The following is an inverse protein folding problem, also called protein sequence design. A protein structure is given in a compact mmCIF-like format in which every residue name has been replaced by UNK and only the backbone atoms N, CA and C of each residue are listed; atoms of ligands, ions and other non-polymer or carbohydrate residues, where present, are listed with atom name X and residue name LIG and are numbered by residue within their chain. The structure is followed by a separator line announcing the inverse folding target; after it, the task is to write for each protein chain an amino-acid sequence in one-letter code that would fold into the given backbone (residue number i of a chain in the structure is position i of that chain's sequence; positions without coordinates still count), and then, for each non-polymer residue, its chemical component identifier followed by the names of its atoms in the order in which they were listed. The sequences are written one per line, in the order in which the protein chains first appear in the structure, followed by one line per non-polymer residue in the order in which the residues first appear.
data_IF_364415161333
#
_entry.id   IF_364415161333
#
_cell.length_a   1.000
_cell.length_b   1.000
_cell.length_c   1.000
_cell.angle_alpha   90.00
_cell.angle_beta   90.00
_cell.angle_gamma   90.00
#
_symmetry.space_group_name_H-M   'P 1'
#
loop_
_entity.id
_entity.type
_entity.pdbx_description
1 polymer ?
#
# COMPACT_ATOMS: atom_id res chain seq x y z
N UNK A 1 3.30 -53.88 -4.84
CA UNK A 1 1.85 -54.48 -4.58
C UNK A 1 1.24 -54.35 -5.66
N UNK A 2 1.20 -54.38 -6.60
CA UNK A 2 -0.22 -54.23 -7.68
C UNK A 2 -0.41 -55.39 -8.52
N UNK A 3 0.53 -56.40 -8.75
CA UNK A 3 0.35 -57.14 -9.40
C UNK A 3 -1.27 -57.86 -9.78
N UNK A 4 -1.83 -58.57 -9.01
CA UNK A 4 -3.13 -59.07 -9.39
C UNK A 4 -4.13 -57.89 -9.40
N UNK A 5 -3.70 -56.74 -8.94
CA UNK A 5 -4.96 -55.69 -9.28
C UNK A 5 -4.55 -55.37 -10.55
N UNK A 6 -3.14 -54.91 -11.20
CA UNK A 6 -2.92 -54.29 -12.55
C UNK A 6 -3.85 -55.46 -13.52
N UNK A 7 -3.52 -56.98 -13.52
CA UNK A 7 -3.91 -57.78 -14.36
C UNK A 7 -5.78 -57.86 -14.21
N UNK A 8 -6.28 -57.67 -13.00
CA UNK A 8 -7.56 -57.52 -12.77
C UNK A 8 -8.32 -56.39 -13.73
N UNK A 9 -7.70 -55.28 -13.60
CA UNK A 9 -8.19 -53.94 -13.94
C UNK A 9 -7.77 -54.14 -15.87
N UNK A 10 -6.87 -55.10 -16.34
CA UNK A 10 -6.40 -55.47 -17.59
C UNK A 10 -7.09 -56.04 -17.83
N UNK A 11 -8.24 -56.72 -17.36
CA UNK A 11 -9.18 -57.75 -17.89
C UNK A 11 -7.88 -58.76 -18.20
N UNK A 12 -7.13 -59.20 -17.13
CA UNK A 12 -6.48 -60.59 -17.35
C UNK A 12 -7.28 -61.40 -16.49
N UNK A 13 -6.78 -62.57 -15.99
CA UNK A 13 -6.67 -63.94 -14.98
C UNK A 13 -5.74 -63.29 -14.12
N UNK A 14 -5.87 -64.07 -12.96
CA UNK A 14 -4.87 -64.24 -12.10
C UNK A 14 -3.32 -64.98 -11.73
N UNK A 15 -3.32 -65.57 -13.56
CA UNK A 15 -1.92 -65.76 -13.83
C UNK A 15 -1.52 -67.03 -12.77
N UNK A 16 0.05 -66.42 -12.86
CA UNK A 16 0.42 -67.61 -11.52
C UNK A 16 0.02 -68.03 -10.30
N UNK A 17 -0.62 -66.76 -9.87
CA UNK A 17 -1.25 -67.24 -8.54
C UNK A 17 -3.10 -67.99 -9.01
N UNK A 18 -3.27 -68.58 -9.91
CA UNK A 18 -4.48 -68.97 -10.61
C UNK A 18 -5.10 -70.53 -9.43
N UNK A 19 -4.04 -71.09 -8.43
CA UNK A 19 -4.17 -71.96 -8.00
C UNK A 19 -3.95 -71.62 -6.36
N UNK A 20 -3.36 -70.68 -5.76
CA UNK A 20 -3.64 -69.93 -4.39
C UNK A 20 -4.83 -68.83 -4.32
N UNK A 21 -5.86 -68.87 -5.34
CA UNK A 21 -6.65 -68.28 -4.82
C UNK A 21 -7.76 -68.63 -4.23
N UNK A 22 -8.72 -68.06 -3.20
CA UNK A 22 -9.26 -69.18 -1.99
C UNK A 22 -10.57 -69.24 -2.78
N UNK A 23 -11.29 -70.24 -2.84
CA UNK A 23 -12.82 -70.09 -3.59
C UNK A 23 -13.53 -69.48 -3.48
N UNK A 24 -13.82 -68.73 -2.31
CA UNK A 24 -14.83 -68.07 -1.74
C UNK A 24 -14.29 -66.49 -3.21
N UNK A 25 -13.26 -66.41 -3.09
CA UNK A 25 -12.95 -64.95 -4.23
C UNK A 25 -12.58 -65.36 -5.74
N UNK A 26 -13.37 -66.34 -6.12
CA UNK A 26 -13.07 -66.82 -7.05
C UNK A 26 -13.85 -65.98 -8.14
N UNK A 27 -15.10 -65.53 -7.58
CA UNK A 27 -16.01 -65.46 -8.41
C UNK A 27 -15.73 -63.66 -8.88
N UNK A 28 -15.11 -62.92 -8.44
CA UNK A 28 -14.16 -61.29 -8.35
C UNK A 28 -13.14 -61.70 -9.99
N UNK A 29 -12.95 -62.38 -10.24
CA UNK A 29 -12.16 -62.56 -11.23
C UNK A 29 -13.36 -63.47 -12.59
N UNK A 30 -14.45 -63.56 -12.40
CA UNK A 30 -15.83 -63.68 -13.63
C UNK A 30 -16.32 -62.54 -13.98
N UNK A 31 -15.72 -60.94 -13.07
CA UNK A 31 -16.47 -59.48 -13.83
C UNK A 31 -16.03 -59.32 -15.01
N UNK A 32 -16.82 -58.89 -15.83
CA UNK A 32 -16.31 -58.53 -17.24
C UNK A 32 -15.92 -57.06 -16.87
N UNK A 33 -14.95 -56.59 -18.19
CA UNK A 33 -13.98 -55.56 -18.05
C UNK A 33 -14.80 -54.28 -17.24
N UNK A 34 -16.46 -54.17 -17.50
CA UNK A 34 -17.08 -52.95 -17.80
C UNK A 34 -17.97 -52.76 -15.72
N UNK A 35 -17.94 -53.83 -15.27
CA UNK A 35 -18.17 -54.97 -13.68
C UNK A 35 -16.63 -54.05 -13.14
N UNK A 36 -15.42 -54.88 -14.10
CA UNK A 36 -14.27 -54.27 -12.63
C UNK A 36 -13.77 -52.75 -13.05
N UNK A 37 -13.95 -52.16 -13.75
CA UNK A 37 -14.07 -50.60 -13.93
C UNK A 37 -14.39 -49.74 -12.70
N UNK A 38 -16.13 -50.38 -12.45
CA UNK A 38 -16.80 -49.97 -11.72
C UNK A 38 -16.86 -50.11 -10.38
N UNK A 39 -16.20 -51.54 -9.76
CA UNK A 39 -15.42 -51.56 -8.91
C UNK A 39 -14.41 -50.87 -8.63
N UNK A 40 -13.59 -50.64 -9.83
CA UNK A 40 -12.15 -50.41 -9.27
C UNK A 40 -12.23 -49.08 -9.02
N UNK A 41 -13.22 -47.68 -9.27
CA UNK A 41 -13.34 -46.92 -9.30
C UNK A 41 -14.33 -46.55 -7.71
N UNK A 42 -15.02 -47.57 -7.38
CA UNK A 42 -15.65 -47.54 -6.14
C UNK A 42 -15.01 -47.95 -4.75
N UNK A 43 -13.77 -48.67 -5.30
CA UNK A 43 -12.89 -48.95 -4.30
C UNK A 43 -12.24 -47.83 -4.22
N UNK A 44 -11.48 -47.16 -5.05
CA UNK A 44 -10.47 -45.72 -5.59
C UNK A 44 -11.36 -44.35 -4.35
N UNK A 45 -12.51 -44.63 -4.77
CA UNK A 45 -13.64 -43.53 -4.14
C UNK A 45 -13.45 -43.76 -2.66
N UNK A 46 -14.00 -45.00 -2.53
CA UNK A 46 -13.80 -45.37 -0.89
C UNK A 46 -12.18 -45.53 0.02
N UNK A 47 -11.61 -45.61 -0.41
CA UNK A 47 -10.05 -45.34 0.20
C UNK A 47 -10.03 -44.08 -0.22
N UNK A 48 -10.18 -43.42 -0.90
CA UNK A 48 -10.28 -41.36 -1.38
C UNK A 48 -10.67 -41.09 0.24
N UNK A 49 -11.98 -41.70 -0.15
CA UNK A 49 -12.89 -41.15 1.61
C UNK A 49 -12.02 -41.21 2.23
N UNK A 50 -11.82 -42.50 3.12
CA UNK A 50 -11.28 -42.70 4.15
C UNK A 50 -9.95 -41.75 4.39
N UNK A 51 -9.05 -41.60 3.58
CA UNK A 51 -7.82 -40.74 3.49
C UNK A 51 -7.92 -39.18 3.93
N UNK A 52 -9.11 -38.68 3.23
CA UNK A 52 -9.41 -37.65 3.53
C UNK A 52 -10.24 -37.41 4.69
N UNK A 53 -11.11 -38.34 5.05
CA UNK A 53 -11.68 -37.67 6.28
C UNK A 53 -10.06 -37.93 7.55
N UNK A 54 -9.26 -38.68 7.15
CA UNK A 54 -7.97 -38.91 8.32
C UNK A 54 -7.29 -37.67 8.22
N UNK A 55 -7.47 -37.11 6.97
CA UNK A 55 -6.64 -35.76 6.50
C UNK A 55 -7.72 -34.71 7.36
N UNK A 56 -8.74 -34.57 7.00
CA UNK A 56 -9.45 -33.28 7.75
C UNK A 56 -9.12 -33.59 9.45
N UNK A 57 -9.40 -34.75 9.48
CA UNK A 57 -8.83 -35.28 11.51
C UNK A 57 -7.83 -34.59 11.66
N UNK A 58 -6.47 -34.56 11.08
CA UNK A 58 -5.28 -34.25 11.30
C UNK A 58 -4.77 -32.66 11.03
N UNK A 59 -6.09 -31.84 10.39
CA UNK A 59 -5.98 -30.40 10.09
C UNK A 59 -6.69 -30.09 11.29
N UNK A 60 -7.83 -30.63 12.11
CA UNK A 60 -9.20 -29.79 12.98
C UNK A 60 -7.39 -30.18 14.21
N UNK A 61 -6.94 -30.99 14.25
CA UNK A 61 -5.85 -31.10 15.29
C UNK A 61 -4.69 -30.15 15.61
N UNK A 62 -4.16 -30.13 14.09
CA UNK A 62 -3.43 -29.36 13.94
C UNK A 62 -4.07 -27.81 14.17
N UNK A 63 -4.94 -27.49 13.85
CA UNK A 63 -6.11 -26.42 14.33
C UNK A 63 -5.74 -25.77 15.44
N UNK A 64 -6.13 -26.93 16.00
CA UNK A 64 -6.85 -26.59 17.62
C UNK A 64 -5.10 -26.55 18.55
N UNK A 65 -4.25 -27.52 17.83
CA UNK A 65 -3.05 -27.58 19.10
C UNK A 65 -2.40 -26.03 18.87
N UNK A 66 -2.46 -25.79 17.54
CA UNK A 66 -1.55 -24.34 17.04
C UNK A 66 -2.54 -23.14 18.13
N UNK A 67 -3.77 -22.92 18.09
CA UNK A 67 -4.38 -22.13 18.76
C UNK A 67 -4.25 -22.04 20.33
N UNK A 68 -4.24 -23.63 20.80
CA UNK A 68 -3.51 -23.98 22.24
C UNK A 68 -2.48 -23.26 22.60
N UNK A 69 -1.32 -23.50 21.47
CA UNK A 69 -0.48 -23.02 21.33
C UNK A 69 0.13 -21.44 21.70
N UNK A 70 -0.81 -20.87 20.61
CA UNK A 70 -0.73 -19.41 20.50
C UNK A 70 -1.69 -18.92 21.61
N UNK A 71 -2.84 -18.97 22.29
CA UNK A 71 -3.14 -18.75 23.26
C UNK A 71 -2.00 -18.99 24.91
N UNK A 72 -1.18 -19.96 24.92
CA UNK A 72 -0.87 -20.01 26.16
C UNK A 72 0.10 -19.05 25.89
N UNK A 73 1.18 -19.19 24.65
CA UNK A 73 2.15 -18.13 24.42
C UNK A 73 1.67 -16.58 24.47
N UNK A 74 0.42 -15.89 24.47
CA UNK A 74 -0.03 -15.04 24.75
C UNK A 74 -0.77 -15.02 25.90
N UNK A 75 -0.85 -15.67 26.55
CA UNK A 75 -1.19 -15.96 28.01
C UNK A 75 -0.93 -14.33 29.42
N UNK A 76 0.53 -14.05 28.70
CA UNK A 76 1.18 -13.11 29.83
C UNK A 76 1.18 -11.76 28.82
N UNK A 77 0.81 -11.64 27.69
CA UNK A 77 0.88 -10.50 26.95
C UNK A 77 -0.58 -9.99 26.84
N UNK A 78 -1.77 -10.86 26.61
CA UNK A 78 -2.84 -10.32 27.38
C UNK A 78 -3.44 -10.05 28.33
N UNK A 79 -2.48 -10.69 29.61
CA UNK A 79 -2.51 -9.96 31.04
C UNK A 79 -1.88 -9.08 30.94
N UNK A 80 -0.97 -8.55 30.17
CA UNK A 80 -0.35 -7.37 30.20
C UNK A 80 -1.23 -6.46 29.14
N UNK A 81 -1.17 -6.19 28.49
CA UNK A 81 -2.36 -5.62 27.41
C UNK A 81 -3.57 -5.24 27.61
N UNK A 82 -3.88 -5.74 29.02
CA UNK A 82 -5.52 -5.43 30.14
C UNK A 82 -4.99 -4.55 30.96
N UNK A 83 -3.76 -4.37 30.97
CA UNK A 83 -3.52 -3.55 32.26
C UNK A 83 -3.58 -1.70 31.48
N UNK A 84 -3.33 -1.84 30.11
CA UNK A 84 -3.13 -0.41 29.30
C UNK A 84 -4.38 0.23 29.06
N UNK A 85 -4.14 1.46 29.54
CA UNK A 85 -5.14 2.46 29.82
C UNK A 85 -5.42 2.42 27.65
N UNK A 86 -4.20 2.85 26.83
CA UNK A 86 -4.09 3.07 26.01
C UNK A 86 -3.05 1.81 25.04
N UNK A 87 -3.70 1.70 24.04
CA UNK A 87 -2.71 0.75 23.29
C UNK A 87 -2.53 1.41 21.70
N UNK A 88 -1.45 1.86 21.38
CA UNK A 88 -1.40 2.35 19.84
C UNK A 88 -0.79 1.32 18.94
N UNK A 89 -1.33 0.80 17.66
CA UNK A 89 -1.00 0.43 17.07
C UNK A 89 -0.97 0.65 15.48
N UNK A 90 -0.74 -0.03 14.38
CA UNK A 90 -0.85 0.23 12.79
C UNK A 90 -1.95 -0.64 13.18
N UNK A 91 -2.79 -0.20 11.41
CA UNK A 91 -4.11 -0.90 11.41
C UNK A 91 -3.72 -2.58 11.08
N UNK A 92 -2.51 -2.85 10.06
CA UNK A 92 -1.57 -3.95 9.91
C UNK A 92 -1.66 -4.80 11.13
N UNK A 93 -1.24 -3.90 12.43
CA UNK A 93 -0.40 -4.40 13.75
C UNK A 93 -2.07 -5.27 14.04
N UNK A 94 -2.78 -4.27 13.91
CA UNK A 94 -4.46 -4.12 14.59
C UNK A 94 -4.80 -5.74 13.96
N UNK A 95 -4.96 -6.11 12.68
CA UNK A 95 -5.48 -7.58 11.80
C UNK A 95 -4.86 -8.06 12.08
N UNK A 96 -3.21 -8.70 12.75
CA UNK A 96 -2.53 -9.32 12.77
C UNK A 96 -2.23 -9.51 14.26
N UNK A 97 -3.01 -9.09 15.35
CA UNK A 97 -2.88 -8.87 16.48
C UNK A 97 -4.79 -9.12 17.63
N UNK A 98 -5.35 -9.32 16.49
CA UNK A 98 -6.27 -9.55 16.49
C UNK A 98 -6.87 -10.16 18.29
N UNK A 99 -6.30 -11.07 18.22
CA UNK A 99 -6.79 -12.30 19.66
C UNK A 99 -6.09 -10.92 20.69
N UNK A 100 -5.24 -10.51 20.88
CA UNK A 100 -4.25 -9.48 21.80
C UNK A 100 -5.37 -8.17 22.32
N UNK A 101 -6.27 -7.73 20.69
CA UNK A 101 -6.92 -6.84 21.15
C UNK A 101 -8.33 -7.18 21.25
N UNK A 102 -8.56 -8.04 21.18
CA UNK A 102 -9.91 -8.56 21.70
C UNK A 102 -9.55 -8.87 23.45
N UNK A 103 -8.65 -9.18 23.34
CA UNK A 103 -8.49 -9.59 25.06
C UNK A 103 -8.51 -8.52 25.67
N UNK A 104 -7.81 -7.45 25.16
CA UNK A 104 -7.96 -5.58 25.79
C UNK A 104 -9.49 -5.40 26.05
N UNK A 105 -10.82 -5.76 25.27
CA UNK A 105 -11.97 -5.42 24.71
C UNK A 105 -11.68 -3.68 25.17
N UNK A 106 -11.38 -2.98 24.21
CA UNK A 106 -11.15 -1.65 23.40
C UNK A 106 -13.05 -1.31 23.73
N UNK A 107 -13.58 -0.48 24.50
CA UNK A 107 -14.84 0.12 24.88
C UNK A 107 -15.08 1.34 23.12
N UNK A 108 -13.51 2.49 23.60
CA UNK A 108 -13.20 2.88 21.95
C UNK A 108 -12.06 2.78 21.15
N UNK A 109 -12.40 2.87 19.67
CA UNK A 109 -11.66 2.94 19.23
C UNK A 109 -11.12 4.36 18.09
N UNK A 110 -10.02 5.12 17.97
CA UNK A 110 -9.72 5.84 17.66
C UNK A 110 -9.08 5.20 16.22
N UNK A 111 -9.36 6.14 15.09
CA UNK A 111 -8.54 5.76 13.74
C UNK A 111 -8.09 7.04 13.41
N UNK A 112 -6.66 6.94 13.28
CA UNK A 112 -6.34 8.52 12.46
C UNK A 112 -5.76 8.36 11.01
N UNK A 113 -5.79 9.56 10.11
CA UNK A 113 -5.99 9.09 9.18
C UNK A 113 -6.97 8.07 8.27
N UNK A 114 -8.51 8.32 9.10
CA UNK A 114 -8.97 7.21 8.75
C UNK A 114 -9.56 7.41 6.96
N UNK A 115 -9.23 7.96 6.34
CA UNK A 115 -9.59 8.69 4.57
C UNK A 115 -8.57 7.47 4.27
N UNK A 116 -7.41 6.83 4.52
CA UNK A 116 -6.45 6.45 3.85
C UNK A 116 -6.28 4.54 4.37
N UNK A 117 -7.40 4.89 5.24
CA UNK A 117 -7.62 3.00 5.98
C UNK A 117 -8.39 2.22 5.09
N UNK A 118 -8.00 1.25 4.48
CA UNK A 118 -9.19 0.51 4.22
C UNK A 118 -10.30 0.02 5.39
N UNK A 119 -11.29 0.10 4.63
CA UNK A 119 -12.61 -0.66 5.64
C UNK A 119 -12.22 -1.62 6.27
N UNK A 120 -12.12 -2.91 6.25
CA UNK A 120 -11.54 -3.91 6.05
C UNK A 120 -10.68 -4.11 7.26
N UNK A 121 -9.64 -3.01 7.45
CA UNK A 121 -9.00 -3.49 8.98
C UNK A 121 -9.43 -2.21 10.46
N UNK A 122 -10.54 -1.14 9.38
CA UNK A 122 -11.60 -0.43 10.48
C UNK A 122 -12.44 -1.68 11.01
N UNK A 123 -13.02 -2.39 10.37
CA UNK A 123 -14.22 -3.64 10.83
C UNK A 123 -13.25 -4.53 11.39
N UNK A 124 -12.28 -4.95 11.14
CA UNK A 124 -11.46 -6.12 11.77
C UNK A 124 -11.16 -5.57 13.38
N UNK A 125 -10.93 -4.51 13.59
CA UNK A 125 -10.29 -3.81 14.95
C UNK A 125 -11.63 -3.87 15.67
N UNK A 126 -12.84 -3.59 15.15
CA UNK A 126 -14.40 -3.55 16.17
C UNK A 126 -14.49 -5.09 16.83
N UNK A 127 -14.46 -4.89 18.02
CA UNK A 127 -15.23 -6.13 18.66
C UNK A 127 -16.66 -5.64 19.41
N UNK A 128 -17.51 -6.94 20.03
CA UNK A 128 -18.48 -6.74 20.79
C UNK A 128 -18.14 -5.94 21.90
N UNK A 129 -17.36 -5.22 22.80
CA UNK A 129 -17.67 -4.45 23.67
C UNK A 129 -17.40 -3.12 22.76
N UNK A 130 -16.57 -3.20 21.51
CA UNK A 130 -16.41 -1.16 21.48
C UNK A 130 -17.81 -1.00 21.37
N UNK A 131 -17.67 0.22 22.00
CA UNK A 131 -18.78 1.20 22.40
C UNK A 131 -19.17 2.54 21.33
N UNK A 132 -17.66 2.82 21.10
CA UNK A 132 -17.80 3.98 20.16
C UNK A 132 -16.30 3.81 19.27
N UNK A 133 -16.82 4.78 17.82
CA UNK A 133 -15.58 4.45 16.70
C UNK A 133 -15.40 6.17 16.36
N UNK A 134 -14.36 6.19 16.33
CA UNK A 134 -13.52 7.57 15.80
C UNK A 134 -13.13 7.90 14.75
N UNK A 135 -13.56 8.18 13.81
CA UNK A 135 -12.53 8.09 13.00
C UNK A 135 -12.44 9.67 12.72
N UNK A 136 -11.35 10.04 12.42
CA UNK A 136 -10.17 11.15 11.78
C UNK A 136 -9.52 11.22 10.93
N UNK A 137 -9.59 11.83 9.93
CA UNK A 137 -9.09 11.88 8.40
C UNK A 137 -10.13 12.93 7.24
N UNK A 138 -9.10 12.99 6.42
CA UNK A 138 -9.28 13.34 5.48
C UNK A 138 -10.29 12.90 3.92
N UNK A 139 -11.33 12.67 3.69
CA UNK A 139 -11.62 11.95 2.21
C UNK A 139 -11.79 12.51 1.14
N UNK A 140 -11.26 14.22 0.64
CA UNK A 140 -10.44 14.71 -0.51
C UNK A 140 -8.67 14.77 -0.43
N UNK A 141 -8.31 13.77 0.56
CA UNK A 141 -6.73 13.42 0.23
C UNK A 141 -6.76 12.15 0.01
N UNK A 142 -5.50 11.29 -0.20
CA UNK A 142 -5.72 10.39 -0.66
C UNK A 142 -6.63 8.87 -0.07
N UNK A 143 -6.91 8.29 -0.93
CA UNK A 143 -7.54 6.92 -0.51
C UNK A 143 -6.40 5.82 -0.23
N UNK A 144 -7.38 4.14 0.47
CA UNK A 144 -6.22 3.65 0.77
C UNK A 144 -5.27 3.11 -0.78
N UNK A 145 -4.48 2.53 -0.45
CA UNK A 145 -3.69 1.95 -1.30
C UNK A 145 -4.24 0.40 -2.15
N UNK A 146 -5.13 0.22 -3.19
CA UNK A 146 -5.52 -1.08 -3.62
C UNK A 146 -4.57 -1.70 -4.80
N UNK A 147 -4.14 -2.73 -4.84
CA UNK A 147 -3.56 -3.56 -5.69
C UNK A 147 -3.80 -3.78 -6.81
N UNK A 148 -5.08 -3.88 -7.15
CA UNK A 148 -5.76 -4.28 -8.39
C UNK A 148 -6.45 -3.05 -8.83
N UNK A 149 -6.31 -2.40 -9.97
CA UNK A 149 -6.89 -1.13 -10.17
C UNK A 149 -8.24 -1.01 -10.48
N UNK A 150 -8.85 -2.16 -11.19
CA UNK A 150 -9.69 -2.77 -11.58
C UNK A 150 -10.91 -2.87 -10.79
N UNK A 151 -10.86 -2.60 -9.48
CA UNK A 151 -11.44 -2.72 -8.12
C UNK A 151 -11.45 -1.43 -7.21
N UNK A 152 -10.92 -0.68 -8.02
CA UNK A 152 -10.87 0.58 -7.34
C UNK A 152 -12.07 2.08 -7.65
N UNK A 153 -12.55 2.85 -7.06
CA UNK A 153 -13.26 4.26 -7.08
C UNK A 153 -13.07 4.25 -8.53
N UNK A 154 -11.50 4.81 -9.04
CA UNK A 154 -11.32 5.49 -10.30
C UNK A 154 -11.78 4.74 -11.40
N UNK A 155 -11.91 3.52 -11.49
CA UNK A 155 -12.44 2.68 -12.20
C UNK A 155 -13.53 2.43 -12.56
N UNK A 156 -14.23 3.00 -12.12
CA UNK A 156 -15.98 3.11 -11.76
C UNK A 156 -16.51 2.16 -12.10
N UNK A 157 -16.08 0.69 -11.81
CA UNK A 157 -16.89 -0.63 -12.60
C UNK A 157 -17.61 -0.92 -10.91
N UNK A 158 -17.81 0.06 -9.61
CA UNK A 158 -18.93 0.04 -8.58
C UNK A 158 -18.75 -0.85 -7.42
N UNK A 159 -17.12 -1.81 -7.68
CA UNK A 159 -16.37 -2.36 -6.75
C UNK A 159 -16.34 -1.14 -5.58
N UNK A 160 -15.40 -0.25 -5.86
CA UNK A 160 -15.33 0.89 -4.75
C UNK A 160 -13.82 0.05 -3.58
N UNK A 161 -13.39 -0.26 -3.63
CA UNK A 161 -12.10 -1.36 -2.71
C UNK A 161 -11.62 -0.51 -1.98
N UNK A 162 -10.83 0.48 -2.66
CA UNK A 162 -10.24 1.88 -2.18
C UNK A 162 -11.15 3.10 -1.64
N UNK A 163 -12.72 2.96 -1.59
CA UNK A 163 -13.48 3.90 -0.69
C UNK A 163 -13.49 3.25 0.67
N UNK A 164 -12.59 4.31 1.99
CA UNK A 164 -12.62 3.99 3.29
C UNK A 164 -13.82 4.05 3.87
N UNK A 165 -14.08 3.48 5.08
CA UNK A 165 -15.21 3.46 5.93
C UNK A 165 -15.60 5.22 6.14
N UNK A 166 -14.74 5.69 6.65
CA UNK A 166 -14.58 7.15 6.74
C UNK A 166 -15.18 7.88 5.32
N UNK A 167 -14.92 8.14 3.85
CA UNK A 167 -15.03 8.69 2.91
C UNK A 167 -16.78 7.74 2.59
N UNK A 168 -17.00 6.89 3.07
CA UNK A 168 -18.41 6.19 2.63
C UNK A 168 -19.36 6.82 3.41
N UNK A 169 -19.01 6.80 5.04
CA UNK A 169 -19.83 7.32 6.33
C UNK A 169 -19.93 8.94 5.98
N UNK A 170 -19.53 9.99 5.22
CA UNK A 170 -19.45 11.43 4.75
C UNK A 170 -20.30 11.02 3.78
N UNK A 171 -20.44 10.52 2.60
CA UNK A 171 -20.95 10.53 1.63
C UNK A 171 -22.31 9.92 1.83
N UNK A 172 -22.63 8.88 2.77
CA UNK A 172 -23.66 8.56 3.43
C UNK A 172 -24.66 9.80 3.58
N UNK A 173 -24.31 11.16 4.22
CA UNK A 173 -24.66 11.88 4.49
C UNK A 173 -24.07 11.72 6.23
N UNK A 174 -23.54 10.90 6.88
CA UNK A 174 -23.60 10.60 8.45
C UNK A 174 -22.97 12.38 9.08
N UNK A 175 -23.20 12.71 10.22
CA UNK A 175 -23.05 13.96 10.85
C UNK A 175 -21.55 13.50 10.97
N UNK A 176 -20.44 14.76 10.62
CA UNK A 176 -19.21 15.12 11.08
C UNK A 176 -18.58 16.22 11.32
N UNK A 177 -18.15 16.47 11.65
CA UNK A 177 -17.14 18.27 12.39
C UNK A 177 -16.49 18.02 11.19
N UNK A 178 -16.18 19.61 11.24
CA UNK A 178 -14.55 19.57 10.07
C UNK A 178 -14.34 20.86 10.59
N UNK A 179 -12.41 20.47 10.75
CA UNK A 179 -11.20 21.76 11.58
C UNK A 179 -11.06 22.66 10.15
N UNK A 180 -12.00 24.44 10.63
CA UNK A 180 -11.54 24.34 8.99
C UNK A 180 -10.51 25.81 9.25
N UNK A 181 -9.79 25.95 10.24
CA UNK A 181 -8.84 26.89 10.30
C UNK A 181 -7.39 25.77 10.31
N UNK A 182 -6.45 26.30 9.18
CA UNK A 182 -5.58 25.43 8.56
C UNK A 182 -4.22 26.47 9.66
N UNK A 183 -2.72 25.76 9.85
CA UNK A 183 -1.83 25.65 10.60
C UNK A 183 -0.51 25.84 10.21
N UNK A 184 -0.45 25.59 8.56
CA UNK A 184 0.77 24.59 8.67
C UNK A 184 1.36 25.91 7.17
N UNK A 185 0.32 26.03 6.02
CA UNK A 185 0.99 26.72 4.71
C UNK A 185 0.84 28.41 5.31
N UNK A 186 1.99 29.28 4.30
CA UNK A 186 1.86 30.58 4.37
C UNK A 186 0.29 30.57 3.37
N UNK A 187 -0.73 31.74 3.57
CA UNK A 187 -1.78 32.52 3.15
C UNK A 187 -1.38 32.20 1.51
N UNK A 188 -0.38 32.53 0.90
CA UNK A 188 -0.17 32.19 -0.88
C UNK A 188 -0.11 30.94 -1.23
N UNK A 189 0.40 29.56 -0.36
CA UNK A 189 0.42 28.54 -0.53
C UNK A 189 -1.36 27.78 -0.51
N UNK A 190 -1.57 27.95 0.80
CA UNK A 190 -3.33 27.53 0.91
C UNK A 190 -4.25 28.10 0.08
N UNK A 191 -4.14 29.15 -0.55
CA UNK A 191 -4.95 30.00 -1.75
C UNK A 191 -5.24 28.69 -2.48
N UNK A 192 -4.57 28.14 -2.83
CA UNK A 192 -4.21 27.10 -3.93
C UNK A 192 -5.10 25.64 -3.71
N UNK A 193 -4.69 25.27 -2.33
CA UNK A 193 -5.69 24.34 -2.00
C UNK A 193 -6.69 24.77 -1.89
N UNK A 194 -7.05 25.81 -1.26
CA UNK A 194 -8.24 26.45 -0.70
C UNK A 194 -9.44 26.60 -1.69
N UNK A 195 -8.80 27.42 -3.38
CA UNK A 195 -9.67 27.33 -4.42
C UNK A 195 -9.71 25.76 -4.93
N UNK A 196 -8.70 24.27 -5.15
CA UNK A 196 -8.94 23.71 -5.53
C UNK A 196 -9.94 22.45 -4.65
N UNK A 197 -9.37 22.36 -3.62
CA UNK A 197 -9.95 21.82 -2.80
C UNK A 197 -10.80 21.76 -1.91
N UNK A 198 -10.52 23.00 -0.70
CA UNK A 198 -11.62 23.00 0.52
C UNK A 198 -11.52 24.64 0.32
N UNK A 199 -12.76 25.15 -0.20
CA UNK A 199 -12.99 26.48 -0.49
C UNK A 199 -13.50 27.19 1.11
N UNK A 200 -13.67 26.55 1.90
CA UNK A 200 -14.02 27.07 3.43
C UNK A 200 -12.50 26.98 4.51
N UNK A 201 -11.70 26.64 3.94
CA UNK A 201 -10.40 26.54 4.24
C UNK A 201 -10.10 28.32 5.16
N UNK A 202 -9.34 28.68 6.58
CA UNK A 202 -8.89 29.44 7.25
C UNK A 202 -7.71 29.90 7.42
N UNK A 203 -6.74 30.56 7.20
CA UNK A 203 -5.74 30.75 7.62
C UNK A 203 -5.66 30.87 9.62
N UNK A 204 -4.93 30.20 9.79
CA UNK A 204 -4.56 31.13 11.36
C UNK A 204 -3.24 31.62 11.79
N UNK A 205 -3.26 32.69 12.35
CA UNK A 205 -2.51 33.55 12.77
C UNK A 205 -0.76 33.30 12.70
N UNK A 206 -0.99 32.60 12.97
CA UNK A 206 0.40 31.77 13.26
C UNK A 206 1.58 31.58 11.69
N UNK A 207 0.70 31.74 10.53
CA UNK A 207 1.05 31.42 9.46
C UNK A 207 1.36 32.53 8.46
N UNK A 208 0.55 33.76 8.74
CA UNK A 208 0.78 34.82 8.34
C UNK A 208 2.30 35.49 8.76
N UNK A 209 3.48 35.08 9.59
CA UNK A 209 4.34 35.35 9.66
C UNK A 209 5.98 33.64 9.49
N UNK A 210 5.40 33.24 8.49
CA UNK A 210 6.26 32.25 8.00
C UNK A 210 7.01 33.14 7.40
N UNK A 211 8.52 32.75 7.55
CA UNK A 211 9.87 33.39 6.64
C UNK A 211 9.58 33.11 5.51
N UNK A 212 9.92 34.06 4.37
CA UNK A 212 9.77 34.02 2.98
C UNK A 212 11.11 33.33 2.70
N UNK A 213 11.08 32.12 1.57
CA UNK A 213 12.58 31.97 0.94
C UNK A 213 13.44 32.97 0.66
N UNK A 214 14.31 32.57 1.10
CA UNK A 214 15.93 33.48 0.38
C UNK A 214 16.21 33.44 -0.68
N UNK A 215 16.45 34.15 -1.65
CA UNK A 215 16.79 34.14 -3.04
C UNK A 215 15.24 33.79 -3.77
N UNK A 216 14.06 33.75 -3.35
CA UNK A 216 13.03 33.43 -4.21
C UNK A 216 12.18 34.73 -3.68
N UNK A 217 11.25 35.32 -5.34
CA UNK A 217 10.46 36.37 -5.26
C UNK A 217 9.29 35.94 -4.58
N UNK A 218 8.73 34.69 -5.02
CA UNK A 218 7.72 34.15 -4.72
C UNK A 218 7.20 32.69 -3.71
N UNK A 219 6.90 32.49 -2.86
CA UNK A 219 6.25 31.77 -1.86
C UNK A 219 5.86 30.42 -3.14
N UNK A 220 5.27 30.47 -3.94
CA UNK A 220 4.51 29.70 -4.94
C UNK A 220 5.30 30.13 -6.46
N UNK A 221 6.07 28.75 -6.48
CA UNK A 221 7.40 29.09 -8.38
C UNK A 221 6.87 27.95 -8.83
N UNK A 222 6.57 28.45 -9.92
CA UNK A 222 6.23 26.94 -11.09
C UNK A 222 7.06 27.36 -12.15
N UNK A 223 8.19 26.14 -12.23
CA UNK A 223 9.47 26.41 -13.44
C UNK A 223 8.83 25.68 -14.91
N UNK A 224 8.08 26.24 -15.72
CA UNK A 224 7.98 25.54 -16.70
C UNK A 224 8.89 25.09 -18.07
N UNK A 225 8.63 23.84 -18.50
CA UNK A 225 9.86 23.20 -19.15
C UNK A 225 9.11 22.63 -20.46
N UNK A 226 9.59 22.60 -21.13
CA UNK A 226 8.97 21.13 -22.60
C UNK A 226 9.73 20.35 -23.26
N UNK A 227 10.86 20.17 -21.86
CA UNK A 227 11.83 18.83 -22.23
C UNK A 227 11.24 17.48 -21.96
N UNK A 228 11.03 16.82 -22.40
CA UNK A 228 10.33 15.72 -22.84
C UNK A 228 10.62 14.51 -21.88
N UNK A 229 9.97 13.77 -21.51
CA UNK A 229 9.69 12.67 -20.22
C UNK A 229 10.68 11.66 -21.25
N UNK A 230 11.30 10.45 -20.38
CA UNK A 230 11.42 9.36 -20.56
C UNK A 230 10.81 8.58 -19.70
N UNK A 231 10.72 7.25 -20.58
CA UNK A 231 10.22 5.71 -19.82
C UNK A 231 11.82 4.99 -18.84
N UNK A 232 11.45 4.72 -17.60
CA UNK A 232 12.46 3.79 -17.05
C UNK A 232 11.81 2.24 -17.16
N UNK A 233 12.39 1.44 -18.45
CA UNK A 233 12.00 0.68 -18.80
C UNK A 233 11.71 -0.96 -17.73
N UNK A 234 12.46 -0.64 -17.04
CA UNK A 234 13.04 -1.88 -16.18
C UNK A 234 12.01 -1.68 -14.65
N UNK A 235 10.91 -1.32 -15.09
CA UNK A 235 10.62 -0.56 -13.68
C UNK A 235 9.05 0.07 -13.87
N UNK A 236 7.92 -0.89 -13.76
CA UNK A 236 6.76 -0.45 -13.66
C UNK A 236 6.17 0.32 -12.22
N UNK A 237 5.01 1.36 -12.97
CA UNK A 237 4.55 2.26 -11.60
C UNK A 237 3.31 0.85 -11.31
N UNK A 238 3.08 0.57 -10.36
CA UNK A 238 2.51 -0.36 -9.70
C UNK A 238 1.06 0.40 -9.42
N UNK A 239 0.78 1.71 -9.86
CA UNK A 239 -0.48 2.23 -9.40
C UNK A 239 -1.09 2.31 -11.06
N UNK A 240 -0.43 1.90 -11.98
CA UNK A 240 -0.89 2.24 -13.14
C UNK A 240 -0.85 0.58 -13.72
N UNK A 241 -1.67 -0.12 -14.00
CA UNK A 241 -1.35 -1.54 -14.31
C UNK A 241 -1.35 -1.81 -15.77
N UNK A 242 -1.79 -0.79 -16.50
CA UNK A 242 -1.32 -0.68 -18.00
C UNK A 242 -0.02 0.10 -18.44
N UNK A 243 0.63 0.51 -16.99
CA UNK A 243 1.84 0.86 -17.85
C UNK A 243 2.75 0.02 -16.78
N UNK A 244 3.73 -0.55 -17.71
CA UNK A 244 4.62 -1.53 -17.95
C UNK A 244 6.29 -0.57 -17.09
N UNK A 245 6.54 0.60 -17.31
CA UNK A 245 7.24 1.45 -17.47
C UNK A 245 6.76 2.74 -16.50
N UNK A 246 7.68 3.23 -15.51
CA UNK A 246 7.58 4.54 -15.07
C UNK A 246 8.07 5.47 -15.42
N UNK A 247 7.96 6.93 -15.60
CA UNK A 247 8.01 8.17 -15.85
C UNK A 247 9.55 9.03 -15.36
N UNK A 248 10.26 9.12 -15.60
CA UNK A 248 10.85 10.21 -15.61
C UNK A 248 11.92 11.23 -16.91
N UNK A 249 12.43 12.30 -15.54
CA UNK A 249 12.83 13.36 -16.61
C UNK A 249 13.81 14.05 -16.10
N UNK A 250 14.71 14.05 -16.86
CA UNK A 250 16.38 13.80 -16.44
C UNK A 250 17.08 15.46 -16.53
N UNK A 251 16.05 16.36 -16.86
CA UNK A 251 15.98 17.93 -16.65
C UNK A 251 15.28 18.53 -15.69
N UNK A 252 14.15 17.81 -15.21
CA UNK A 252 13.28 18.16 -13.89
C UNK A 252 14.90 17.87 -12.81
N UNK A 253 15.13 16.69 -12.63
CA UNK A 253 15.97 15.88 -11.88
C UNK A 253 17.45 16.94 -11.81
N UNK A 254 18.00 17.46 -12.61
CA UNK A 254 19.38 18.49 -12.96
C UNK A 254 18.68 19.32 -12.15
N UNK A 255 17.39 19.86 -12.70
CA UNK A 255 16.86 21.54 -12.21
C UNK A 255 16.78 21.44 -10.76
N UNK A 256 16.06 20.36 -10.16
CA UNK A 256 15.90 20.54 -8.43
C UNK A 256 17.09 20.21 -8.04
N UNK A 257 18.33 19.66 -8.66
CA UNK A 257 19.76 19.11 -7.69
C UNK A 257 20.13 20.64 -7.66
N UNK A 258 20.47 21.47 -8.69
CA UNK A 258 20.73 22.64 -8.79
C UNK A 258 19.70 24.20 -7.60
N UNK A 259 18.69 23.77 -7.95
CA UNK A 259 17.57 24.61 -6.93
C UNK A 259 17.73 23.83 -5.19
N UNK A 260 18.11 22.68 -4.84
CA UNK A 260 18.88 22.09 -3.52
C UNK A 260 19.71 23.08 -3.39
N UNK A 261 21.07 22.94 -4.23
CA UNK A 261 22.13 23.31 -3.79
C UNK A 261 22.22 24.96 -3.65
N UNK A 262 21.27 25.66 -4.72
CA UNK A 262 20.90 26.93 -4.82
C UNK A 262 20.79 27.25 -3.13
N UNK A 263 19.18 26.77 -2.42
CA UNK A 263 19.09 26.83 -1.38
C UNK A 263 19.87 26.65 -0.28
N UNK A 264 20.68 25.60 -0.08
CA UNK A 264 21.57 25.26 0.64
C UNK A 264 22.76 26.49 0.91
N UNK A 265 23.38 26.99 -0.74
CA UNK A 265 24.01 28.34 -0.30
C UNK A 265 23.20 29.85 0.35
N UNK A 266 22.15 29.65 0.34
CA UNK A 266 20.99 30.45 1.22
C UNK A 266 21.12 30.15 2.83
N UNK A 267 21.35 28.84 3.08
CA UNK A 267 21.83 28.53 4.69
C UNK A 267 20.33 27.88 4.97
N UNK A 268 19.75 27.35 4.36
CA UNK A 268 18.51 26.21 4.26
C UNK A 268 19.74 24.94 4.84
N UNK A 269 18.84 23.49 5.63
CA UNK A 269 19.49 22.90 5.96
C UNK A 269 18.47 21.79 5.31
N UNK A 270 19.17 20.55 5.34
CA UNK A 270 18.97 19.31 4.56
C UNK A 270 17.03 19.17 5.08
N UNK A 271 17.26 19.26 6.55
CA UNK A 271 15.85 19.13 7.34
C UNK A 271 14.57 20.37 6.67
N UNK A 272 14.75 21.82 6.31
CA UNK A 272 14.02 22.63 5.96
C UNK A 272 14.02 22.15 4.59
N UNK A 273 14.00 20.80 3.99
CA UNK A 273 13.44 20.50 2.36
C UNK A 273 13.65 19.31 2.29
N UNK A 274 12.01 19.21 1.29
CA UNK A 274 11.77 17.98 0.47
C UNK A 274 11.74 18.12 -0.35
N UNK A 275 12.12 17.11 -1.52
CA UNK A 275 11.89 16.75 -2.61
C UNK A 275 10.76 15.61 -2.95
N UNK A 276 9.87 15.92 -3.63
CA UNK A 276 8.31 15.78 -3.92
C UNK A 276 8.81 15.01 -5.42
N UNK A 277 7.85 13.58 -5.79
CA UNK A 277 7.97 13.32 -7.00
C UNK A 277 6.76 12.29 -6.69
N UNK A 278 5.33 12.42 -8.02
CA UNK A 278 4.45 11.43 -8.27
C UNK A 278 4.90 9.68 -8.78
N UNK A 279 6.50 10.07 -9.23
CA UNK A 279 6.93 9.00 -10.01
C UNK A 279 8.06 8.02 -9.35
N UNK A 280 8.22 6.78 -9.60
CA UNK A 280 8.93 5.65 -9.07
C UNK A 280 10.07 6.06 -9.53
N UNK A 281 10.64 6.38 -11.01
CA UNK A 281 11.05 6.15 -12.09
C UNK A 281 12.01 7.62 -11.73
N UNK A 282 11.21 8.72 -11.50
CA UNK A 282 11.90 9.79 -10.80
C UNK A 282 12.68 9.87 -9.69
N UNK A 283 11.89 9.22 -8.66
CA UNK A 283 12.46 9.04 -7.14
C UNK A 283 13.66 8.71 -7.45
N UNK A 284 13.91 6.99 -8.32
CA UNK A 284 15.08 6.42 -8.50
C UNK A 284 16.61 7.37 -9.21
N UNK A 285 15.64 7.93 -10.28
CA UNK A 285 16.80 8.86 -11.15
C UNK A 285 17.48 10.29 -9.98
N UNK A 286 16.66 10.81 -9.19
CA UNK A 286 16.92 11.95 -8.38
C UNK A 286 17.94 11.10 -6.88
N UNK A 287 17.64 9.86 -6.69
CA UNK A 287 18.22 9.32 -5.79
C UNK A 287 19.60 8.83 -6.04
N UNK A 288 19.70 8.44 -7.26
CA UNK A 288 21.07 7.83 -8.50
C UNK A 288 21.71 9.55 -8.38
N UNK A 289 21.45 10.33 -8.80
CA UNK A 289 21.93 11.56 -9.35
C UNK A 289 22.41 12.42 -7.68
N UNK A 290 21.69 12.15 -6.44
CA UNK A 290 21.99 13.11 -5.04
C UNK A 290 23.51 11.80 -4.91
N UNK A 291 23.30 10.87 -5.01
CA UNK A 291 24.39 9.51 -4.58
C UNK A 291 25.87 9.64 -5.43
N UNK A 292 26.02 10.23 -6.65
CA UNK A 292 26.94 10.40 -7.73
C UNK A 292 27.58 11.81 -6.86
N UNK A 293 26.63 12.99 -6.25
CA UNK A 293 28.14 13.91 -5.65
C UNK A 293 27.63 13.72 -4.60
N UNK A 294 27.93 12.58 -3.59
CA UNK A 294 28.17 12.26 -2.59
C UNK A 294 27.42 12.64 -1.69
N UNK A 295 26.49 12.99 -1.76
CA UNK A 295 25.67 12.93 -0.46
C UNK A 295 24.79 11.59 -0.78
N UNK A 296 24.72 10.75 0.35
CA UNK A 296 23.48 9.94 0.41
C UNK A 296 22.36 9.79 1.52
N UNK A 297 21.21 9.78 0.64
CA UNK A 297 20.43 10.67 1.60
C UNK A 297 18.99 10.29 1.12
N UNK A 298 18.19 9.39 2.32
CA UNK A 298 16.72 8.47 1.96
C UNK A 298 16.01 8.43 3.05
N UNK A 299 14.74 8.73 3.41
CA UNK A 299 13.43 8.21 4.19
C UNK A 299 13.65 6.63 4.19
N UNK A 300 13.29 5.86 5.60
CA UNK A 300 13.20 4.93 6.38
C UNK A 300 11.82 3.80 5.30
N UNK A 301 10.80 4.59 5.34
CA UNK A 301 9.42 4.08 4.15
C UNK A 301 9.90 4.35 2.71
N UNK A 302 10.28 4.84 1.88
CA UNK A 302 11.15 4.51 0.29
C UNK A 302 12.15 3.78 0.31
N UNK A 303 12.83 3.35 1.31
CA UNK A 303 13.39 2.12 1.37
C UNK A 303 13.11 1.05 0.98
N UNK A 304 11.84 1.28 1.63
CA UNK A 304 11.36 -0.43 1.61
C UNK A 304 10.21 -0.62 0.25
N UNK A 305 9.81 0.61 -0.24
CA UNK A 305 9.40 0.58 -1.84
C UNK A 305 10.62 0.43 -2.94
N UNK A 306 11.74 1.05 -2.49
CA UNK A 306 12.89 0.68 -3.55
C UNK A 306 13.39 -1.07 -3.14
N UNK A 307 13.58 -0.98 -1.80
CA UNK A 307 13.86 -2.66 -2.08
C UNK A 307 13.30 -3.40 -2.70
N UNK A 308 11.57 -3.43 -2.34
CA UNK A 308 10.60 -4.16 -2.53
C UNK A 308 10.28 -4.17 -4.66
N UNK A 309 10.79 -2.83 -4.85
CA UNK A 309 11.19 -3.20 -6.55
C UNK A 309 12.22 -3.49 -6.74
N UNK A 310 13.49 -3.62 -6.12
CA UNK A 310 14.40 -4.92 -6.04
C UNK A 310 15.77 -3.83 -6.61
N UNK A 311 15.31 -2.82 -6.45
CA UNK A 311 16.41 -1.48 -6.48
C UNK A 311 17.48 -1.11 -5.33
N UNK A 312 17.38 -1.33 -4.51
CA UNK A 312 18.43 -1.34 -3.50
C UNK A 312 18.71 -2.60 -2.33
N UNK A 313 19.70 -3.07 -2.00
CA UNK A 313 20.25 -3.34 -1.37
C UNK A 313 20.07 -3.38 0.16
N UNK A 314 19.62 -4.10 0.87
CA UNK A 314 19.01 -4.00 2.98
C UNK A 314 20.89 -3.98 3.14
N UNK A 315 21.77 -4.07 2.87
CA UNK A 315 22.98 -3.32 3.16
C UNK A 315 23.32 -1.71 2.95
N UNK A 316 22.70 -1.43 2.09
CA UNK A 316 22.73 0.39 1.25
C UNK A 316 22.02 0.60 2.53
N UNK A 317 20.84 0.76 2.83
CA UNK A 317 20.41 1.22 3.72
C UNK A 317 20.80 2.14 4.74
N UNK A 318 21.82 1.55 5.36
CA UNK A 318 22.65 1.88 6.80
C UNK A 318 23.61 2.91 7.35
N UNK A 319 23.93 4.06 6.76
CA UNK A 319 24.82 4.74 6.90
C UNK A 319 24.57 6.19 7.24
N UNK A 320 24.40 6.50 8.58
CA UNK A 320 23.83 7.96 8.94
C UNK A 320 25.14 9.23 9.13
N UNK A 321 24.31 10.03 8.02
CA UNK A 321 24.51 11.73 8.19
C UNK A 321 22.94 12.02 7.73
N UNK A 322 22.75 13.38 7.97
CA UNK A 322 21.19 14.20 8.23
C UNK A 322 20.80 14.29 6.81
N UNK A 323 20.09 13.24 6.34
CA UNK A 323 19.70 13.36 4.81
C UNK A 323 18.50 14.46 4.37
N UNK A 324 18.65 14.92 2.90
CA UNK A 324 17.55 15.32 2.31
C UNK A 324 16.26 14.64 2.09
N UNK A 325 15.24 15.05 2.42
CA UNK A 325 13.88 13.77 2.32
C UNK A 325 13.93 14.19 0.63
N UNK A 326 13.80 12.81 0.24
CA UNK A 326 13.55 12.27 -0.98
C UNK A 326 12.23 11.51 -0.95
N UNK A 327 10.86 11.36 -1.39
CA UNK A 327 9.85 10.70 -1.08
C UNK A 327 8.65 10.47 -2.49
N UNK A 328 7.67 9.88 -2.65
CA UNK A 328 7.10 10.04 -3.45
C UNK A 328 5.86 10.94 -2.50
N UNK A 329 4.65 11.25 -3.26
CA UNK A 329 3.88 12.17 -2.86
C UNK A 329 3.18 11.14 -1.68
N UNK A 330 2.75 10.03 -2.34
CA UNK A 330 1.56 8.84 -1.71
C UNK A 330 2.60 8.52 -0.29
N UNK A 331 4.03 8.36 0.44
CA UNK A 331 4.47 8.31 1.24
C UNK A 331 4.79 9.42 2.24
N UNK A 332 4.44 10.61 1.96
CA UNK A 332 4.75 11.58 2.50
C UNK A 332 3.36 12.34 3.01
N UNK A 333 2.36 11.25 2.67
CA UNK A 333 1.08 12.15 3.96
C UNK A 333 1.25 12.26 4.83
N UNK A 334 0.59 12.83 5.89
CA UNK A 334 0.35 13.41 6.97
C UNK A 334 1.96 14.40 7.31
N UNK A 335 3.12 14.24 6.50
CA UNK A 335 3.80 15.17 6.73
C UNK A 335 4.04 16.06 6.18
N UNK A 336 4.95 17.29 6.72
CA UNK A 336 5.18 18.75 6.33
C UNK A 336 6.72 18.78 5.96
N UNK A 337 7.16 20.25 5.26
CA UNK A 337 8.28 20.65 5.62
C UNK A 337 8.46 22.01 4.99
N UNK A 338 9.50 22.96 5.69
CA UNK A 338 9.48 24.09 5.62
C UNK A 338 9.60 24.78 3.82
N UNK A 339 10.29 24.12 3.02
CA UNK A 339 10.44 24.56 1.68
C UNK A 339 10.14 22.83 0.85
N UNK A 340 8.95 22.76 0.23
CA UNK A 340 8.75 21.75 -0.88
C UNK A 340 9.55 21.90 -2.09
N UNK A 341 9.90 21.20 -2.76
CA UNK A 341 10.41 21.08 -4.43
C UNK A 341 9.99 19.86 -4.79
N UNK A 342 9.22 20.14 -5.94
CA UNK A 342 8.64 18.82 -6.76
C UNK A 342 8.86 18.69 -8.04
N UNK A 343 8.70 17.62 -8.48
CA UNK A 343 9.07 17.13 -9.41
C UNK A 343 7.58 16.69 -10.39
N UNK A 344 7.10 17.54 -11.22
CA UNK A 344 5.83 16.76 -11.67
C UNK A 344 5.77 15.61 -12.83
N UNK A 345 7.40 15.70 -13.55
CA UNK A 345 7.45 14.23 -14.35
C UNK A 345 7.23 14.67 -15.44
N UNK A 346 5.93 14.80 -15.52
CA UNK A 346 5.04 14.32 -17.49
C UNK A 346 5.61 15.62 -18.03
N UNK A 347 6.02 15.61 -19.26
CA UNK A 347 6.12 16.33 -20.33
C UNK A 347 6.25 15.40 -21.65
N UNK A 348 5.04 15.50 -22.35
CA UNK A 348 4.53 14.55 -23.53
C UNK A 348 3.63 15.54 -24.13
N UNK A 349 3.52 15.34 -25.52
CA UNK A 349 2.47 15.73 -26.19
C UNK A 349 1.07 15.49 -26.22
N UNK A 350 0.63 14.50 -25.53
CA UNK A 350 -0.90 13.76 -25.63
C UNK A 350 -1.33 13.94 -24.11
N UNK A 351 -1.02 15.22 -23.39
CA UNK A 351 -1.58 15.53 -22.41
C UNK A 351 -1.48 14.52 -21.27
N UNK A 352 -0.70 13.32 -21.11
CA UNK A 352 -0.94 12.57 -20.49
C UNK A 352 -0.28 12.56 -18.94
N UNK A 353 -0.69 13.02 -18.14
CA UNK A 353 -0.33 12.81 -16.53
C UNK A 353 -0.65 11.47 -15.82
N UNK A 354 -1.17 10.25 -16.25
CA UNK A 354 -1.36 9.29 -15.82
C UNK A 354 -1.71 9.34 -14.37
N UNK A 355 -1.00 8.82 -13.54
CA UNK A 355 -2.08 8.72 -11.68
C UNK A 355 -2.17 10.21 -11.40
N UNK A 356 -1.21 11.59 -12.13
CA UNK A 356 -1.71 12.76 -10.97
C UNK A 356 -2.79 13.14 -11.96
N UNK A 357 -3.75 13.12 -13.03
CA UNK A 357 -4.91 13.38 -13.15
C UNK A 357 -6.40 13.22 -11.57
N UNK A 358 -5.88 12.60 -10.26
CA UNK A 358 -6.49 12.25 -9.25
C UNK A 358 -6.20 13.53 -8.16
N UNK A 359 -7.39 14.47 -7.93
CA UNK A 359 -7.01 15.58 -7.73
C UNK A 359 -6.37 15.57 -5.79
N UNK A 360 -6.63 14.08 -5.76
CA UNK A 360 -6.11 14.03 -3.79
C UNK A 360 -4.61 13.87 -3.74
N UNK A 361 -4.12 13.39 -5.14
CA UNK A 361 -2.56 13.74 -5.23
C UNK A 361 -2.14 14.80 -5.27
N UNK A 362 -2.57 15.77 -6.39
CA UNK A 362 -2.54 17.06 -6.26
C UNK A 362 -2.72 17.96 -5.03
N UNK A 363 -3.99 17.73 -4.44
CA UNK A 363 -3.99 18.30 -2.78
C UNK A 363 -3.40 18.20 -1.86
N UNK A 364 -2.65 16.65 -2.22
CA UNK A 364 -1.07 16.27 -1.28
C UNK A 364 -0.01 16.67 -1.10
N UNK A 365 0.25 16.79 -2.52
CA UNK A 365 1.16 17.79 -3.24
C UNK A 365 1.33 19.10 -2.87
N UNK A 366 0.66 20.35 -2.99
CA UNK A 366 0.35 21.46 -3.01
C UNK A 366 0.16 22.13 -1.30
N UNK A 367 -0.39 20.77 -0.52
CA UNK A 367 0.00 21.29 1.02
C UNK A 367 0.74 20.39 2.10
N UNK A 368 2.27 20.10 1.32
CA UNK A 368 3.06 20.56 1.92
C UNK A 368 3.79 20.66 2.46
N UNK A 369 3.77 21.82 2.26
CA UNK A 369 5.06 22.98 2.23
C UNK A 369 4.41 24.08 2.82
N UNK A 370 5.67 24.65 4.07
CA UNK A 370 5.24 25.92 4.93
C UNK A 370 5.50 27.06 4.88
N UNK A 371 6.94 27.51 4.41
CA UNK A 371 7.08 28.38 3.71
C UNK A 371 7.30 28.72 2.34
N UNK A 372 7.00 27.85 1.65
CA UNK A 372 7.03 27.98 0.21
C UNK A 372 7.56 26.55 -0.66
N UNK A 373 6.78 26.21 -2.19
CA UNK A 373 6.88 25.17 -2.77
C UNK A 373 7.49 25.60 -4.34
N UNK A 374 8.00 24.75 -4.97
CA UNK A 374 8.77 25.04 -6.48
C UNK A 374 8.47 23.90 -6.68
N UNK A 375 7.76 24.51 -7.81
CA UNK A 375 7.79 22.83 -8.76
C UNK A 375 7.95 23.34 -10.17
N UNK A 376 8.55 22.01 -10.99
CA UNK A 376 9.10 21.74 -11.87
C UNK A 376 7.91 21.21 -12.77
N UNK A 377 7.70 21.21 -13.90
CA UNK A 377 6.63 20.61 -14.98
C UNK A 377 6.28 21.26 -16.41
N UNK A 378 6.05 20.49 -17.33
CA UNK A 378 5.45 21.35 -18.46
C UNK A 378 3.91 21.32 -18.29
N UNK A 379 3.21 23.17 -18.24
CA UNK A 379 2.49 23.45 -18.62
C UNK A 379 1.63 22.89 -20.18
N UNK A 380 2.38 22.74 -20.77
CA UNK A 380 0.98 22.57 -21.92
C UNK A 380 0.74 21.12 -21.82
N UNK A 381 1.42 19.98 -21.20
CA UNK A 381 0.77 18.68 -20.53
C UNK A 381 0.04 18.50 -20.04
N UNK A 382 0.11 19.42 -18.74
CA UNK A 382 -0.79 19.61 -17.50
C UNK A 382 -2.01 20.20 -18.09
N UNK A 383 -1.98 21.19 -18.93
CA UNK A 383 -3.38 22.14 -19.47
C UNK A 383 -4.21 21.09 -20.23
N UNK A 384 -3.49 20.30 -21.33
CA UNK A 384 -4.21 19.61 -22.28
C UNK A 384 -4.61 18.25 -21.59
N UNK A 385 -4.58 17.84 -19.98
CA UNK A 385 -4.84 16.75 -19.10
C UNK A 385 -5.85 16.44 -19.14
#
# INVERSE_FOLDING_TARGET
TGYLLDRWQSNKGPGNFSREIDVDFRKIWKYNRDQRLVWSRKWTEAIREEHIEALHGYIERFNNTQTQVDSLFNESRCSFIKTKRIIGCTTTAAAKYSSLIKAAKPEYILVEEAGEILEAHVLTALSTSTKGLILIGDHEQLRPKCKNYALSVEKGAGYDLNRSLFERLILAGQEHSTLHKQHRMHPEISQLVRFMTYPNLKDGEKTLNRPQIRGLRDRVTFVNHHEPESSANDLGDRLDANQTSSKENKFEAQMILRTVKFLAQQGYKTKNIVILTPYLGQLRLLRDMLSRDNDPLLSDLDSHELIRAGLVTTAAAKVGKTQIRLSTIDNYQGEESDIVVASLTRSNSNGDIGFMKSPQRLNVLLSRARNGIIMFGNMDTFLAS
#
